data_IF_209108718793
#
_entry.id   IF_209108718793
#
_cell.length_a   1.000
_cell.length_b   1.000
_cell.length_c   1.000
_cell.angle_alpha   90.00
_cell.angle_beta   90.00
_cell.angle_gamma   90.00
#
_symmetry.space_group_name_H-M   'P 1'
#
loop_
_entity.id
_entity.type
_entity.pdbx_description
1 polymer ?
#
# COMPACT_ATOMS: atom_id res chain seq x y z
N UNK A 1 -13.54 3.58 -46.16
CA UNK A 1 -13.36 2.65 -44.95
C UNK A 1 -11.76 2.50 -44.62
N UNK A 2 -11.36 1.93 -45.72
CA UNK A 2 -10.30 1.44 -45.44
C UNK A 2 -8.72 1.87 -44.54
N UNK A 3 -8.94 3.73 -44.68
CA UNK A 3 -8.25 4.72 -44.11
C UNK A 3 -8.63 4.59 -42.68
N UNK A 4 -10.05 4.08 -42.34
CA UNK A 4 -10.34 4.65 -41.36
C UNK A 4 -9.93 3.30 -40.07
N UNK A 5 -9.95 2.17 -40.99
CA UNK A 5 -9.15 0.65 -40.41
C UNK A 5 -7.93 1.15 -39.98
N UNK A 6 -6.92 1.13 -40.88
CA UNK A 6 -5.48 1.65 -40.96
C UNK A 6 -5.10 2.61 -40.05
N UNK A 7 -6.22 3.86 -39.72
CA UNK A 7 -5.60 4.47 -38.47
C UNK A 7 -5.93 3.90 -37.12
N UNK A 8 -7.32 3.03 -36.93
CA UNK A 8 -7.52 2.53 -35.48
C UNK A 8 -6.58 1.41 -35.59
N UNK A 9 -6.02 1.08 -36.36
CA UNK A 9 -4.58 -0.53 -36.09
C UNK A 9 -3.48 0.49 -35.50
N UNK A 10 -3.21 1.61 -36.52
CA UNK A 10 -1.86 2.02 -35.55
C UNK A 10 -2.04 3.12 -34.41
N UNK A 11 -3.15 3.18 -33.57
CA UNK A 11 -3.79 3.46 -32.51
C UNK A 11 -3.52 2.47 -31.90
N UNK A 12 -4.01 1.45 -31.97
CA UNK A 12 -4.03 -0.05 -31.08
C UNK A 12 -2.71 -0.14 -31.05
N UNK A 13 -1.79 -0.25 -32.36
CA UNK A 13 -0.23 -0.89 -31.97
C UNK A 13 0.54 0.51 -30.82
N UNK A 14 0.36 1.56 -31.08
CA UNK A 14 1.05 2.55 -30.16
C UNK A 14 0.68 2.85 -29.27
N UNK A 15 -0.66 2.43 -28.69
CA UNK A 15 -1.24 2.18 -27.15
C UNK A 15 -0.59 0.87 -26.57
N UNK A 16 -0.68 -0.54 -27.30
CA UNK A 16 0.05 -1.31 -27.04
C UNK A 16 1.69 -1.13 -26.51
N UNK A 17 2.32 -0.40 -27.77
CA UNK A 17 4.37 -0.63 -27.51
C UNK A 17 4.25 0.55 -26.34
N UNK A 18 3.39 1.45 -26.00
CA UNK A 18 3.60 2.46 -24.90
C UNK A 18 3.43 1.64 -23.80
N UNK A 19 2.09 0.25 -23.40
CA UNK A 19 2.02 -0.06 -22.65
C UNK A 19 3.04 -1.20 -22.23
N UNK A 20 3.42 -1.43 -23.08
CA UNK A 20 4.72 -2.62 -23.21
C UNK A 20 5.68 -1.71 -22.14
N UNK A 21 6.18 -0.41 -22.83
CA UNK A 21 7.35 0.29 -22.28
C UNK A 21 7.27 0.96 -20.78
N UNK A 22 5.67 0.89 -20.67
CA UNK A 22 5.17 1.56 -19.31
C UNK A 22 5.85 -0.11 -18.39
N UNK A 23 5.36 -1.10 -18.53
CA UNK A 23 5.40 -2.20 -17.82
C UNK A 23 7.00 -2.44 -17.73
N UNK A 24 7.74 -2.54 -18.76
CA UNK A 24 8.80 -2.53 -18.44
C UNK A 24 9.77 -1.73 -17.72
N UNK A 25 9.22 -0.25 -17.83
CA UNK A 25 9.84 0.40 -17.28
C UNK A 25 9.68 0.17 -15.49
N UNK A 26 8.35 -0.32 -15.39
CA UNK A 26 7.67 -0.45 -13.54
C UNK A 26 9.24 -1.33 -13.55
N UNK A 27 8.54 -2.90 -14.18
CA UNK A 27 9.72 -4.02 -14.06
C UNK A 27 11.34 -3.82 -14.36
N UNK A 28 11.87 -3.07 -14.51
CA UNK A 28 13.09 -2.44 -14.59
C UNK A 28 13.51 -1.46 -13.24
N UNK A 29 12.18 -0.77 -12.75
CA UNK A 29 12.91 0.06 -11.69
C UNK A 29 12.85 -1.15 -10.02
N UNK A 30 11.58 -2.16 -10.28
CA UNK A 30 11.71 -2.52 -9.33
C UNK A 30 12.82 -4.01 -9.00
N UNK A 31 13.62 -4.19 -10.14
CA UNK A 31 14.67 -5.00 -10.27
C UNK A 31 15.52 -4.37 -9.72
N UNK A 32 15.88 -3.27 -10.25
CA UNK A 32 16.44 -2.31 -9.70
C UNK A 32 16.63 -1.28 -7.71
N UNK A 33 15.75 -1.91 -7.40
CA UNK A 33 15.31 -1.14 -5.83
C UNK A 33 15.51 -2.65 -5.56
N UNK A 34 14.95 -3.58 -6.04
CA UNK A 34 14.99 -4.82 -4.99
C UNK A 34 16.23 -5.46 -4.80
N UNK A 35 17.52 -4.91 -6.05
CA UNK A 35 19.17 -5.23 -6.22
C UNK A 35 19.52 -4.53 -4.75
N UNK A 36 19.06 -3.59 -4.33
CA UNK A 36 19.86 -2.99 -2.93
C UNK A 36 19.61 -3.89 -2.03
N UNK A 37 18.71 -4.93 -2.07
CA UNK A 37 18.44 -5.60 -0.19
C UNK A 37 18.85 -6.89 -0.86
N UNK A 38 20.02 -7.22 -1.74
CA UNK A 38 19.98 -8.54 -2.24
C UNK A 38 20.92 -9.20 -1.15
N UNK A 39 21.88 -8.42 -0.28
CA UNK A 39 22.48 -9.31 0.29
C UNK A 39 22.28 -8.36 1.57
N UNK A 40 21.23 -7.74 2.04
CA UNK A 40 21.22 -6.99 3.14
C UNK A 40 20.67 -8.08 4.01
N UNK A 41 20.61 -7.98 5.42
CA UNK A 41 20.30 -8.61 6.47
C UNK A 41 18.92 -8.60 6.40
N UNK A 42 17.86 -9.22 7.18
CA UNK A 42 16.78 -9.66 7.57
C UNK A 42 16.36 -9.53 8.97
N UNK A 43 17.14 -9.25 9.58
CA UNK A 43 17.44 -9.20 10.94
C UNK A 43 16.79 -7.43 11.32
N UNK A 44 15.35 -7.40 12.05
CA UNK A 44 15.87 -6.30 13.02
C UNK A 44 16.11 -6.50 14.14
N UNK A 45 16.68 -5.40 14.77
CA UNK A 45 17.78 -4.79 15.78
C UNK A 45 17.30 -3.95 16.64
N UNK A 46 16.05 -3.14 16.02
CA UNK A 46 15.22 -1.46 16.58
C UNK A 46 14.24 -2.40 17.83
N UNK A 47 14.15 -2.02 19.16
CA UNK A 47 13.20 -1.97 19.73
C UNK A 47 12.22 -1.36 19.62
N UNK A 48 10.94 -1.22 18.71
CA UNK A 48 9.56 -0.68 18.92
C UNK A 48 8.58 -0.82 19.82
N UNK A 49 9.32 -1.48 21.14
CA UNK A 49 8.06 -1.58 22.08
C UNK A 49 6.47 -2.51 22.08
N UNK A 50 6.16 -2.14 22.21
CA UNK A 50 4.35 -2.54 21.72
C UNK A 50 3.85 -1.96 20.45
N UNK A 51 3.84 -3.03 19.13
CA UNK A 51 3.73 -2.43 17.88
C UNK A 51 2.23 -3.14 17.78
N UNK A 52 1.57 -2.12 16.51
CA UNK A 52 0.18 -2.80 16.01
C UNK A 52 0.47 -2.55 14.27
N UNK A 53 -0.05 -3.44 13.76
CA UNK A 53 -0.20 -3.37 12.21
C UNK A 53 -1.53 -2.90 11.56
N UNK A 54 -2.16 -2.13 11.33
CA UNK A 54 -3.07 -1.90 11.04
C UNK A 54 -3.42 -1.55 9.65
N UNK A 55 -4.01 -2.72 8.99
CA UNK A 55 -3.83 -2.66 7.29
C UNK A 55 -5.44 -3.25 6.65
N UNK A 56 -5.65 -2.36 5.16
CA UNK A 56 -6.95 -3.17 4.56
C UNK A 56 -6.10 -3.95 3.10
N UNK A 57 -6.28 -5.46 3.25
CA UNK A 57 -6.19 -5.65 1.84
C UNK A 57 -7.41 -6.76 1.04
N UNK A 58 -7.49 -6.63 -0.01
CA UNK A 58 -8.48 -6.87 -0.95
C UNK A 58 -7.97 -8.40 -1.72
N UNK A 59 -7.00 -8.26 -1.96
CA UNK A 59 -6.52 -9.22 -2.63
C UNK A 59 -5.10 -9.96 -2.13
N UNK A 60 -4.97 -9.88 -0.80
CA UNK A 60 -3.54 -10.39 0.14
C UNK A 60 -2.81 -9.91 -0.20
N UNK A 61 -1.94 -9.24 -1.23
CA UNK A 61 -0.64 -8.52 -1.11
C UNK A 61 -0.28 -7.24 0.32
N UNK A 62 -1.15 -6.48 0.27
CA UNK A 62 -0.67 -5.77 1.54
C UNK A 62 -0.70 -6.74 3.05
N UNK A 63 -1.84 -7.73 2.94
CA UNK A 63 -1.68 -8.17 4.05
C UNK A 63 -0.21 -9.17 4.51
N UNK A 64 0.03 -9.57 3.21
CA UNK A 64 1.50 -10.25 2.95
C UNK A 64 2.42 -9.41 3.21
N UNK A 65 2.69 -8.00 3.39
CA UNK A 65 3.61 -7.12 4.23
C UNK A 65 3.36 -7.00 5.40
N UNK A 66 1.85 -6.74 5.71
CA UNK A 66 1.68 -6.87 7.63
C UNK A 66 2.23 -7.96 8.15
N UNK A 67 1.83 -9.27 7.17
CA UNK A 67 2.42 -10.16 7.83
C UNK A 67 3.68 -10.43 8.34
N UNK A 68 4.46 -9.37 7.35
CA UNK A 68 6.04 -9.81 7.81
C UNK A 68 6.06 -8.87 8.37
N UNK A 69 5.87 -7.57 8.82
CA UNK A 69 6.07 -6.66 9.29
C UNK A 69 6.06 -7.18 11.10
N UNK A 70 4.82 -7.77 11.30
CA UNK A 70 3.98 -8.80 12.59
C UNK A 70 5.15 -9.25 13.07
N UNK A 71 5.79 -10.14 11.82
CA UNK A 71 6.59 -11.30 12.38
C UNK A 71 7.94 -10.95 12.65
N UNK A 72 8.35 -9.94 12.41
CA UNK A 72 9.60 -9.22 12.62
C UNK A 72 9.76 -8.69 13.57
N UNK A 73 8.36 -7.90 14.10
CA UNK A 73 8.33 -7.00 15.31
C UNK A 73 7.49 -7.55 16.87
N UNK A 74 6.87 -8.46 15.97
CA UNK A 74 6.15 -9.80 16.89
C UNK A 74 4.70 -8.82 17.58
N UNK A 75 4.20 -8.22 16.47
CA UNK A 75 2.80 -6.97 16.58
C UNK A 75 2.03 -7.91 16.40
N UNK A 76 0.75 -7.35 16.79
CA UNK A 76 -0.57 -7.41 16.82
C UNK A 76 -1.29 -6.83 15.30
N UNK A 77 -1.95 -8.03 15.01
CA UNK A 77 -2.38 -7.57 13.15
C UNK A 77 -4.07 -7.11 14.19
N UNK A 78 -4.52 -5.90 13.09
CA UNK A 78 -5.87 -5.45 12.49
C UNK A 78 -5.89 -5.37 11.26
N UNK A 79 -6.68 -6.34 10.73
CA UNK A 79 -7.72 -6.04 9.53
C UNK A 79 -8.33 -5.32 9.22
N UNK A 80 -8.51 -4.15 8.61
CA UNK A 80 -10.16 -3.40 8.34
C UNK A 80 -10.74 -4.37 7.38
N UNK A 81 -11.71 -4.37 7.94
CA UNK A 81 -12.77 -4.60 6.95
C UNK A 81 -14.05 -4.07 6.79
N UNK A 82 -14.78 -3.92 5.90
CA UNK A 82 -15.49 -3.22 4.95
C UNK A 82 -16.91 -4.19 5.80
N UNK A 83 -18.22 -3.11 6.24
CA UNK A 83 -19.15 -3.61 6.59
C UNK A 83 -19.96 -4.36 5.50
N UNK A 84 -19.52 -3.43 4.04
CA UNK A 84 -20.04 -4.19 3.06
C UNK A 84 -18.90 -4.18 2.33
N UNK A 85 -18.22 -6.03 1.68
CA UNK A 85 -17.58 -6.48 0.84
C UNK A 85 -17.11 -5.60 -0.36
N UNK A 86 -16.30 -5.51 -0.71
CA UNK A 86 -15.79 -4.89 -1.90
C UNK A 86 -15.85 -5.67 -3.10
N UNK A 87 -16.62 -5.69 -4.44
CA UNK A 87 -17.01 -6.06 -5.39
C UNK A 87 -15.16 -6.41 -5.81
N UNK A 88 -15.34 -7.37 -6.76
CA UNK A 88 -14.14 -7.60 -7.51
C UNK A 88 -14.66 -7.00 -8.99
N UNK A 89 -13.55 -7.56 -9.99
CA UNK A 89 -12.99 -6.88 -11.15
C UNK A 89 -13.67 -5.43 -11.74
N UNK A 90 -14.30 -4.98 -12.82
CA UNK A 90 -14.27 -4.07 -13.52
C UNK A 90 -15.06 -3.10 -12.10
N UNK A 91 -16.29 -3.70 -11.38
CA UNK A 91 -16.84 -2.85 -10.58
C UNK A 91 -16.20 -2.28 -9.36
N UNK A 92 -14.88 -2.79 -9.26
CA UNK A 92 -14.17 -2.30 -8.14
C UNK A 92 -13.96 -0.84 -8.76
N UNK A 93 -13.20 -1.57 -9.93
CA UNK A 93 -12.82 -0.11 -10.22
C UNK A 93 -13.91 1.58 -10.49
N UNK A 94 -14.83 0.99 -11.00
CA UNK A 94 -15.54 2.60 -10.80
C UNK A 94 -16.06 2.98 -9.55
N UNK A 95 -16.73 1.67 -8.50
CA UNK A 95 -16.76 1.80 -7.32
C UNK A 95 -15.75 2.86 -6.48
N UNK A 96 -14.33 2.36 -6.58
CA UNK A 96 -13.22 2.91 -5.59
C UNK A 96 -13.72 4.44 -6.61
N UNK A 97 -13.65 4.75 -7.53
CA UNK A 97 -13.46 5.92 -8.23
C UNK A 97 -13.93 7.04 -8.08
N UNK A 98 -15.45 6.45 -7.70
CA UNK A 98 -16.56 7.67 -7.14
C UNK A 98 -16.47 7.52 -5.48
N UNK A 99 -15.91 6.66 -4.85
CA UNK A 99 -15.62 7.18 -3.83
C UNK A 99 -14.74 8.09 -2.91
N UNK A 100 -13.44 7.75 -4.34
CA UNK A 100 -12.28 8.58 -3.84
C UNK A 100 -12.91 10.00 -4.31
N UNK A 101 -13.62 10.04 -5.54
CA UNK A 101 -13.56 11.58 -6.01
C UNK A 101 -14.67 12.50 -5.30
N UNK A 102 -15.74 11.64 -4.48
CA UNK A 102 -16.83 12.43 -3.71
C UNK A 102 -16.32 12.49 -1.97
N UNK A 103 -15.61 11.90 -2.22
CA UNK A 103 -14.81 11.65 -0.55
C UNK A 103 -15.95 11.05 0.21
N UNK A 104 -16.52 9.94 -0.50
CA UNK A 104 -17.87 9.20 0.10
C UNK A 104 -17.08 7.44 0.69
N UNK A 105 -16.07 7.25 1.60
CA UNK A 105 -15.61 6.09 2.37
C UNK A 105 -16.63 4.81 2.72
N UNK A 106 -16.26 4.17 2.59
CA UNK A 106 -17.52 3.03 2.94
C UNK A 106 -17.68 3.18 4.79
N UNK A 107 -18.21 2.24 5.34
CA UNK A 107 -18.26 1.94 6.88
C UNK A 107 -17.23 0.82 7.22
N UNK A 108 -17.04 0.54 8.14
CA UNK A 108 -15.87 -0.33 8.19
C UNK A 108 -16.50 -1.38 9.77
N UNK A 109 -16.19 -2.38 9.77
CA UNK A 109 -16.78 -3.61 10.49
C UNK A 109 -16.30 -2.70 12.08
N UNK A 110 -15.23 -2.80 12.07
CA UNK A 110 -14.66 -2.21 13.77
C UNK A 110 -13.34 -1.26 13.74
N UNK A 111 -12.84 -0.04 14.61
CA UNK A 111 -12.30 0.87 14.53
C UNK A 111 -10.89 0.26 16.20
N UNK A 112 -9.46 0.13 15.58
CA UNK A 112 -8.63 -0.54 16.04
C UNK A 112 -8.41 0.42 17.03
N UNK A 113 -8.42 -0.45 18.09
CA UNK A 113 -7.96 0.17 19.38
C UNK A 113 -6.47 0.66 19.40
N UNK A 114 -5.86 2.31 19.55
CA UNK A 114 -4.46 2.29 19.17
C UNK A 114 -3.80 2.75 20.49
N UNK A 115 -4.53 2.81 21.41
CA UNK A 115 -3.88 3.59 22.79
C UNK A 115 -2.54 2.67 23.50
N UNK A 116 -2.85 1.71 23.42
CA UNK A 116 -1.55 0.69 23.95
C UNK A 116 -0.45 0.17 23.48
N UNK A 117 -0.38 0.92 22.51
CA UNK A 117 1.08 1.01 21.53
C UNK A 117 1.73 1.77 21.31
N UNK A 118 3.28 1.56 21.24
CA UNK A 118 3.61 2.42 21.23
C UNK A 118 4.61 2.91 19.63
N UNK A 119 3.84 1.63 18.83
CA UNK A 119 4.22 2.05 17.13
C UNK A 119 3.19 1.94 16.37
N UNK A 120 2.60 2.67 15.24
CA UNK A 120 1.18 1.84 14.62
C UNK A 120 1.82 2.09 13.42
N UNK A 121 2.23 0.58 12.20
CA UNK A 121 2.45 0.30 11.23
C UNK A 121 0.67 0.59 10.50
N UNK A 122 0.48 1.54 9.29
CA UNK A 122 -1.00 1.43 8.88
C UNK A 122 -0.20 1.34 7.39
N UNK A 123 -1.48 0.16 6.70
CA UNK A 123 -0.75 0.10 5.00
C UNK A 123 -2.48 -0.18 4.35
N UNK A 124 -2.58 0.10 3.40
CA UNK A 124 -3.53 -0.20 1.91
C UNK A 124 -2.90 -0.49 0.61
N UNK A 125 -3.25 -0.91 -0.33
CA UNK A 125 -3.69 -0.76 -1.79
C UNK A 125 -3.17 0.70 -1.83
N UNK A 126 -2.99 1.22 -3.04
CA UNK A 126 -2.87 2.28 -3.46
C UNK A 126 -3.97 1.87 -4.69
N UNK A 127 -5.16 2.30 -4.64
CA UNK A 127 -6.27 2.65 -5.67
C UNK A 127 -6.52 4.32 -6.28
N UNK A 128 -6.50 4.19 -7.82
CA UNK A 128 -6.72 5.46 -8.14
C UNK A 128 -5.68 6.89 -7.42
N UNK A 129 -4.47 5.93 -7.56
CA UNK A 129 -3.40 7.16 -7.30
C UNK A 129 -3.04 7.41 -5.72
N UNK A 130 -3.86 6.91 -4.81
CA UNK A 130 -4.36 7.43 -3.30
C UNK A 130 -4.60 6.36 -2.53
N UNK A 131 -4.49 6.62 -1.36
CA UNK A 131 -5.10 5.22 -0.35
C UNK A 131 -6.35 4.86 -1.05
N UNK A 132 -6.30 2.97 -0.58
CA UNK A 132 -7.78 2.53 -0.46
C UNK A 132 -8.60 3.26 0.03
N UNK A 133 -10.00 3.32 -0.15
CA UNK A 133 -11.05 4.16 0.21
C UNK A 133 -11.12 3.44 1.93
N UNK A 134 -11.39 2.21 2.17
CA UNK A 134 -11.36 1.96 3.75
C UNK A 134 -10.71 2.54 4.71
N UNK A 135 -9.13 2.69 4.32
CA UNK A 135 -7.78 3.07 4.69
C UNK A 135 -8.25 4.97 5.74
N UNK A 136 -9.27 5.78 4.43
CA UNK A 136 -9.44 7.05 4.58
C UNK A 136 -10.66 7.26 5.58
N UNK A 137 -11.60 5.89 5.80
CA UNK A 137 -12.57 5.62 7.16
C UNK A 137 -11.64 5.16 8.19
N UNK A 138 -10.97 4.55 8.53
CA UNK A 138 -10.06 4.47 9.57
C UNK A 138 -9.45 6.28 9.77
N UNK A 139 -8.19 6.30 8.98
CA UNK A 139 -7.90 7.38 9.34
C UNK A 139 -8.64 8.75 10.06
N UNK A 140 -9.86 8.64 9.55
CA UNK A 140 -10.89 9.39 10.25
C UNK A 140 -11.30 9.59 11.47
N UNK A 141 -11.53 7.87 11.61
CA UNK A 141 -12.03 7.70 13.10
C UNK A 141 -11.03 7.57 14.08
N UNK A 142 -10.28 7.20 13.90
CA UNK A 142 -9.09 6.77 14.83
C UNK A 142 -8.08 8.77 14.85
N UNK A 143 -8.04 8.50 16.57
CA UNK A 143 -6.89 9.95 17.15
C UNK A 143 -5.87 9.23 17.47
N UNK A 144 -4.43 9.35 16.63
CA UNK A 144 -3.47 8.87 17.29
C UNK A 144 -2.61 9.26 18.13
N UNK A 145 -3.26 10.32 19.02
CA UNK A 145 -3.05 10.56 20.56
C UNK A 145 -1.33 10.68 20.57
N UNK A 146 -0.96 11.54 19.26
CA UNK A 146 0.75 11.74 19.41
C UNK A 146 1.42 10.80 18.88
N UNK A 147 0.82 9.42 18.67
CA UNK A 147 1.89 8.09 18.74
C UNK A 147 3.03 8.13 17.71
N UNK A 148 3.36 7.47 17.17
CA UNK A 148 4.28 6.96 16.61
C UNK A 148 3.63 6.35 15.38
N UNK A 149 3.36 6.73 14.18
CA UNK A 149 2.72 6.48 13.16
C UNK A 149 3.66 5.91 11.66
N UNK A 150 3.49 5.08 11.06
CA UNK A 150 4.81 4.07 10.24
C UNK A 150 3.47 3.58 8.96
N UNK A 151 3.50 4.77 8.07
CA UNK A 151 2.91 4.74 6.74
C UNK A 151 3.21 3.19 5.46
N UNK A 152 2.57 2.25 4.99
CA UNK A 152 2.93 1.51 3.79
C UNK A 152 2.13 1.67 2.89
N UNK A 153 2.75 1.24 1.71
CA UNK A 153 1.85 1.16 0.58
C UNK A 153 1.79 -0.18 -0.23
N UNK A 154 0.88 -0.39 -1.07
CA UNK A 154 1.34 -1.70 -2.08
C UNK A 154 0.90 -1.15 -3.27
N UNK A 155 1.37 -1.41 -4.54
CA UNK A 155 1.08 -0.80 -5.32
C UNK A 155 1.63 -1.56 -6.73
N UNK A 156 0.98 -1.87 -8.36
CA UNK A 156 1.45 -2.68 -9.38
C UNK A 156 2.64 -1.82 -10.31
N UNK A 157 2.51 0.05 -9.79
CA UNK A 157 3.23 0.78 -10.63
C UNK A 157 3.35 2.20 -9.91
N UNK A 158 2.31 2.93 -9.65
CA UNK A 158 2.62 4.13 -9.40
C UNK A 158 1.98 4.68 -7.75
N UNK A 159 2.70 5.28 -6.51
CA UNK A 159 1.93 5.43 -5.45
C UNK A 159 1.50 6.46 -5.57
N UNK A 160 1.32 7.53 -6.43
CA UNK A 160 0.30 8.84 -6.35
C UNK A 160 0.39 9.64 -5.12
N UNK A 161 -0.87 9.99 -4.60
CA UNK A 161 -0.73 11.13 -3.45
C UNK A 161 -0.95 10.45 -2.16
N UNK A 162 -0.34 8.76 -1.81
CA UNK A 162 -1.14 7.78 -0.87
C UNK A 162 -0.68 8.76 0.35
N UNK A 163 0.76 9.00 0.33
CA UNK A 163 0.94 9.57 1.61
C UNK A 163 1.27 10.87 1.94
N UNK A 164 1.09 11.81 0.61
CA UNK A 164 0.49 13.31 1.33
C UNK A 164 -0.56 12.97 1.48
N UNK A 165 -1.83 12.32 1.36
CA UNK A 165 -3.54 12.22 1.63
C UNK A 165 -3.19 11.85 2.82
N UNK A 166 -2.23 10.82 2.80
CA UNK A 166 -2.28 9.68 4.76
C UNK A 166 -1.80 10.63 5.28
N UNK A 167 -0.67 11.52 5.19
CA UNK A 167 -0.23 12.42 6.42
C UNK A 167 -1.84 13.65 6.58
N UNK A 168 -2.41 13.78 5.66
CA UNK A 168 -3.77 15.16 5.53
C UNK A 168 -4.52 14.77 6.39
N UNK A 169 -4.87 13.11 6.46
CA UNK A 169 -5.62 12.69 7.09
C UNK A 169 -5.44 12.12 8.70
N UNK A 170 -4.30 11.31 8.76
CA UNK A 170 -3.75 11.06 10.33
C UNK A 170 -3.96 11.96 11.30
N UNK A 171 -5.12 11.99 11.82
CA UNK A 171 -5.16 12.86 13.00
C UNK A 171 -4.06 12.51 14.20
N UNK A 172 -3.56 13.42 14.65
CA UNK A 172 -2.79 13.91 15.62
C UNK A 172 -1.85 12.60 15.57
N UNK A 173 -1.55 12.45 14.50
CA UNK A 173 -0.29 11.25 14.28
C UNK A 173 1.03 11.92 14.29
N UNK A 174 2.31 11.35 14.78
CA UNK A 174 3.15 11.51 14.46
C UNK A 174 4.09 10.39 13.18
N UNK A 175 3.72 11.19 12.33
CA UNK A 175 4.48 10.45 11.14
C UNK A 175 5.69 9.95 10.78
N UNK A 176 6.13 8.92 10.82
CA UNK A 176 7.53 8.50 10.46
C UNK A 176 8.14 8.27 9.49
N UNK A 177 9.23 7.32 9.16
CA UNK A 177 9.43 7.01 7.97
C UNK A 177 8.61 6.06 7.13
N UNK A 178 8.27 6.46 6.01
CA UNK A 178 7.50 5.43 5.16
C UNK A 178 7.80 4.55 4.57
N UNK A 179 7.53 3.05 3.82
CA UNK A 179 7.45 2.49 2.81
C UNK A 179 6.87 2.42 2.01
N UNK A 180 7.52 2.18 0.77
CA UNK A 180 6.23 1.42 -0.19
C UNK A 180 6.53 0.39 -1.25
N UNK A 181 5.43 -0.78 -1.33
CA UNK A 181 6.29 -1.80 -1.91
C UNK A 181 5.41 -1.97 -3.26
N UNK A 182 6.43 -1.83 -4.47
CA UNK A 182 5.68 -2.16 -6.01
C UNK A 182 6.15 -3.79 -6.35
N UNK A 183 4.92 -4.02 -7.16
CA UNK A 183 5.12 -4.94 -7.48
C UNK A 183 5.58 -6.47 -7.27
N UNK A 184 5.38 -6.56 -6.49
CA UNK A 184 6.20 -7.94 -5.13
C UNK A 184 6.03 -8.89 -5.94
N UNK A 185 6.69 -9.42 -6.93
CA UNK A 185 7.00 -10.76 -7.57
C UNK A 185 7.76 -11.79 -6.23
N UNK A 186 6.98 -12.95 -6.06
CA UNK A 186 7.97 -14.42 -5.46
C UNK A 186 9.20 -14.29 -5.21
N UNK A 187 9.65 -13.95 -6.72
CA UNK A 187 11.21 -14.30 -6.84
C UNK A 187 11.95 -13.26 -5.87
N UNK A 188 11.67 -12.37 -5.45
CA UNK A 188 11.61 -10.71 -4.61
C UNK A 188 11.41 -10.92 -3.19
N UNK A 189 10.97 -12.52 -2.45
CA UNK A 189 10.71 -12.43 -1.29
C UNK A 189 11.39 -11.87 -0.03
N UNK A 190 12.68 -12.49 -0.87
CA UNK A 190 14.18 -12.55 0.10
C UNK A 190 14.72 -11.06 0.70
N UNK A 191 14.54 -10.25 -0.76
CA UNK A 191 14.99 -8.76 -0.56
C UNK A 191 13.68 -7.74 -0.15
N UNK A 192 12.29 -8.43 -0.11
CA UNK A 192 11.15 -7.97 0.74
C UNK A 192 11.20 -7.85 2.21
N UNK A 193 11.82 -9.00 2.18
CA UNK A 193 12.07 -9.61 4.33
C UNK A 193 13.34 -8.77 4.40
N UNK A 194 14.04 -8.41 3.60
CA UNK A 194 15.80 -7.76 4.06
C UNK A 194 15.07 -6.10 3.90
N UNK A 195 14.55 -5.57 2.82
CA UNK A 195 13.70 -4.40 3.17
C UNK A 195 13.00 -4.04 4.08
N UNK A 196 12.22 -4.23 4.56
CA UNK A 196 10.82 -4.47 5.58
C UNK A 196 11.82 -4.05 7.31
N UNK A 197 13.05 -5.20 7.08
CA UNK A 197 14.36 -5.07 8.32
C UNK A 197 15.09 -3.77 8.41
N UNK A 198 15.23 -3.58 6.93
CA UNK A 198 16.36 -2.17 7.06
C UNK A 198 15.38 -0.93 6.93
N UNK A 199 14.19 -1.21 6.84
CA UNK A 199 13.63 -0.40 6.97
C UNK A 199 13.23 0.15 8.62
N UNK A 200 12.40 -0.85 8.70
CA UNK A 200 12.68 -1.02 11.13
C UNK A 200 13.49 -0.56 11.52
N UNK A 201 14.80 -1.10 10.53
CA UNK A 201 15.68 -0.49 11.90
C UNK A 201 16.41 0.79 11.49
N UNK A 202 15.44 1.25 10.40
CA UNK A 202 16.18 3.00 10.11
C UNK A 202 15.16 3.63 11.38
N UNK A 203 13.84 2.89 11.84
CA UNK A 203 12.75 3.60 12.88
C UNK A 203 13.03 4.47 14.09
#
# INVERSE_FOLDING_TARGET
MKYVLGIILTIIVIGGIAGLLHLYRVSAKNKKEMAQYADKSAEVTNNLGKVLVVYYSLTGHTKDIAEKIAAKTNADLFEIKTKEPYPTGAKLYTMAKKEIKNKQYPAIEAVPNVTDYDVIFVGAPVWWYTMAPPLFTVLEQVDFQGKKVVPFSTQGSNIGKFFEDFAATAKNATVLQRADFNNMDKKYDKQVEAKIADWINGL
#
